data_IF_425239425026
#
_entry.id   IF_425239425026
#
_cell.length_a   1.000
_cell.length_b   1.000
_cell.length_c   1.000
_cell.angle_alpha   90.00
_cell.angle_beta   90.00
_cell.angle_gamma   90.00
#
_symmetry.space_group_name_H-M   'P 1'
#
loop_
_entity.id
_entity.type
_entity.pdbx_description
1 polymer ?
#
# COMPACT_ATOMS: atom_id res chain seq x y z
N UNK A 1 -1.34 8.62 -2.59
CA UNK A 1 -2.09 8.00 -1.84
C UNK A 1 -1.09 6.79 -1.38
N UNK A 2 -0.34 5.96 -2.21
CA UNK A 2 0.62 5.44 -1.94
C UNK A 2 1.83 5.46 -1.13
N UNK A 3 2.35 6.69 -1.85
CA UNK A 3 3.73 7.36 -0.92
C UNK A 3 3.19 7.72 0.51
N UNK A 4 2.20 8.40 0.57
CA UNK A 4 1.69 8.76 1.83
C UNK A 4 1.65 7.48 3.18
N UNK A 5 0.86 6.60 2.62
CA UNK A 5 0.88 5.35 2.97
C UNK A 5 2.03 4.79 3.67
N UNK A 6 3.18 4.66 2.79
CA UNK A 6 4.91 4.27 3.33
C UNK A 6 5.23 5.42 4.19
N UNK A 7 4.61 6.89 4.05
CA UNK A 7 5.03 8.11 5.42
C UNK A 7 4.58 7.30 6.66
N UNK A 8 3.23 7.20 6.65
CA UNK A 8 2.71 6.51 7.75
C UNK A 8 2.97 5.11 8.63
N UNK A 9 3.37 4.00 7.16
CA UNK A 9 3.94 2.42 7.59
C UNK A 9 5.70 3.46 8.39
N UNK A 10 6.06 4.16 7.86
CA UNK A 10 7.82 4.64 8.57
C UNK A 10 7.33 5.34 9.88
N UNK A 11 6.80 5.94 10.37
CA UNK A 11 6.23 6.85 11.43
C UNK A 11 5.15 5.96 12.19
N UNK A 12 5.19 4.46 12.00
CA UNK A 12 4.42 3.39 12.88
C UNK A 12 3.26 3.63 12.81
N UNK A 13 2.01 4.75 11.83
CA UNK A 13 1.08 4.94 12.09
C UNK A 13 0.19 4.51 11.16
N UNK A 14 0.08 2.55 11.90
CA UNK A 14 -0.66 1.61 10.92
C UNK A 14 -2.35 2.48 10.53
N UNK A 15 -3.08 2.55 11.89
CA UNK A 15 -4.07 3.09 11.62
C UNK A 15 -4.82 4.34 10.60
N UNK A 16 -3.36 4.65 10.10
CA UNK A 16 -3.57 6.29 8.94
C UNK A 16 -3.56 5.39 7.60
N UNK A 17 -2.54 4.69 7.76
CA UNK A 17 -2.21 3.76 6.64
C UNK A 17 -2.96 2.69 6.37
N UNK A 18 -4.26 2.17 6.94
CA UNK A 18 -5.03 1.43 6.82
C UNK A 18 -6.20 1.90 6.32
N UNK A 19 -6.36 3.56 6.98
CA UNK A 19 -7.82 4.39 6.36
C UNK A 19 -7.09 4.51 4.47
N UNK A 20 -6.16 4.89 4.04
CA UNK A 20 -5.50 4.95 3.01
C UNK A 20 -5.69 3.59 1.95
N UNK A 21 -5.22 2.48 2.95
CA UNK A 21 -5.92 1.25 2.15
C UNK A 21 -7.58 0.89 1.86
N UNK A 22 -8.03 1.15 2.75
CA UNK A 22 -9.23 1.16 2.76
C UNK A 22 -10.47 1.95 1.67
N UNK A 23 -9.75 3.00 1.19
CA UNK A 23 -10.17 3.85 1.03
C UNK A 23 -9.82 4.02 -0.96
N UNK A 24 -8.64 3.21 -1.09
CA UNK A 24 -8.08 2.82 -2.31
C UNK A 24 -9.09 1.85 -2.68
N UNK A 25 -9.34 1.19 -1.92
CA UNK A 25 -10.17 -0.71 -1.74
C UNK A 25 -11.95 -0.16 -2.54
N UNK A 26 -11.97 0.97 -1.79
CA UNK A 26 -13.44 0.91 -2.07
C UNK A 26 -13.30 1.97 -3.07
N UNK A 27 -12.29 2.85 -3.97
CA UNK A 27 -12.39 2.74 -5.45
C UNK A 27 -11.92 1.82 -6.52
N UNK A 28 -12.06 0.79 -5.96
CA UNK A 28 -11.26 -0.63 -6.73
C UNK A 28 -10.02 -0.89 -7.00
N UNK A 29 -8.90 -0.11 -6.47
CA UNK A 29 -7.43 -0.10 -6.81
C UNK A 29 -7.38 -1.60 -5.01
N UNK A 30 -6.47 -2.51 -5.53
CA UNK A 30 -6.25 -3.17 -4.56
C UNK A 30 -4.97 -3.08 -4.06
N UNK A 31 -4.33 -2.69 -2.81
CA UNK A 31 -2.85 -2.82 -2.78
C UNK A 31 -2.37 -4.24 -2.35
N UNK A 32 -1.16 -4.75 -3.16
CA UNK A 32 -1.00 -5.85 -2.97
C UNK A 32 0.92 -5.53 -2.35
N UNK A 33 1.12 -5.58 -1.12
CA UNK A 33 2.16 -5.31 -0.94
C UNK A 33 2.95 -7.25 -0.82
N UNK A 34 3.77 -6.99 -1.71
CA UNK A 34 4.94 -7.84 -1.48
C UNK A 34 6.81 -7.75 -1.54
N UNK A 35 7.61 -8.80 -1.24
CA UNK A 35 8.79 -8.60 -1.65
C UNK A 35 9.34 -8.80 -2.69
N UNK A 36 10.05 -8.11 -2.91
CA UNK A 36 10.70 -8.95 -4.38
C UNK A 36 11.30 -9.63 -4.39
N UNK A 37 11.08 -11.15 -4.88
CA UNK A 37 12.28 -12.51 -4.77
C UNK A 37 13.46 -12.06 -5.31
N UNK A 38 13.98 -11.23 -5.93
CA UNK A 38 14.97 -11.02 -6.90
C UNK A 38 15.83 -9.83 -6.09
N UNK A 39 15.09 -8.57 -5.85
CA UNK A 39 16.10 -7.57 -5.14
C UNK A 39 16.22 -7.36 -3.86
N UNK A 40 15.11 -8.43 -3.20
CA UNK A 40 14.66 -8.25 -1.08
C UNK A 40 14.11 -7.05 -1.11
N UNK A 41 13.43 -6.27 -1.71
CA UNK A 41 13.26 -4.73 -1.35
C UNK A 41 11.68 -4.70 -1.22
N UNK A 42 10.93 -4.12 -0.31
CA UNK A 42 9.54 -4.19 -0.68
C UNK A 42 9.17 -3.21 -1.43
N UNK A 43 8.14 -4.15 -2.30
CA UNK A 43 7.06 -4.29 -3.72
C UNK A 43 5.85 -3.73 -3.44
N UNK A 44 5.16 -2.34 -2.79
CA UNK A 44 3.99 -1.99 -3.24
C UNK A 44 3.31 -2.20 -4.45
N UNK A 45 2.44 -2.90 -5.00
CA UNK A 45 1.99 -3.05 -6.28
C UNK A 45 0.48 -2.96 -6.64
N UNK A 46 -0.27 -2.42 -7.30
CA UNK A 46 -1.55 -1.89 -6.92
C UNK A 46 -1.91 -2.27 -8.58
N UNK A 47 -3.54 -3.09 -8.31
CA UNK A 47 -4.07 -3.27 -9.40
C UNK A 47 -5.18 -2.99 -9.40
N UNK A 48 -5.79 -1.69 -10.26
CA UNK A 48 -7.18 -1.63 -10.72
C UNK A 48 -8.08 -2.14 -11.30
N UNK A 49 -8.77 -3.17 -10.45
CA UNK A 49 -10.56 -3.74 -10.56
C UNK A 49 -10.96 -2.80 -11.59
N UNK A 50 -11.36 -2.79 -13.02
CA UNK A 50 -12.33 -2.08 -13.67
C UNK A 50 -13.51 -3.20 -14.12
#
# INVERSE_FOLDING_TARGET
>A
AIARRLELIAAKNWTQADRIRDELLAQGVQLKDGKDPTTGERVTTWEVKR
#
